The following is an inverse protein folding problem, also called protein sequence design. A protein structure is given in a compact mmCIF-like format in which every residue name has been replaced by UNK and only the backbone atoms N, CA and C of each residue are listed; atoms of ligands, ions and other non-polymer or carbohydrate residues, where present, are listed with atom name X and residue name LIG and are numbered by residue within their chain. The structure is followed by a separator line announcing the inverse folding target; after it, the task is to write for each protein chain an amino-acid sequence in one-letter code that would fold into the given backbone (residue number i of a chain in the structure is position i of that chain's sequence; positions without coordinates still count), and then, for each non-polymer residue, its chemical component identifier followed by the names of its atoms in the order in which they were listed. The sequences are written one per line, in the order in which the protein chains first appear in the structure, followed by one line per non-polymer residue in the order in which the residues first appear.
data_IF_447934180401
#
_entry.id   IF_447934180401
#
_cell.length_a   1.000
_cell.length_b   1.000
_cell.length_c   1.000
_cell.angle_alpha   90.00
_cell.angle_beta   90.00
_cell.angle_gamma   90.00
#
_symmetry.space_group_name_H-M   'P 1'
#
loop_
_entity.id
_entity.type
_entity.pdbx_description
1 polymer ?
#
# COMPACT_ATOMS: atom_id res chain seq x y z
N UNK A 1 -14.88 -5.91 -2.76
CA UNK A 1 -13.98 -7.34 -2.61
C UNK A 1 -12.71 -6.98 -3.00
N UNK A 2 -12.04 -7.73 -2.38
CA UNK A 2 -10.53 -7.72 -2.29
C UNK A 2 -10.41 -9.33 -2.98
N UNK A 3 -9.50 -8.94 -4.41
CA UNK A 3 -8.95 -10.10 -5.23
C UNK A 3 -7.71 -10.22 -5.37
N UNK A 4 -6.93 -10.97 -5.53
CA UNK A 4 -5.17 -11.02 -6.34
C UNK A 4 -5.40 -10.10 -7.61
N UNK A 5 -4.52 -9.49 -7.71
CA UNK A 5 -4.05 -8.45 -8.98
C UNK A 5 -3.62 -9.39 -9.96
N UNK A 6 -3.80 -8.99 -11.08
CA UNK A 6 -3.63 -9.41 -12.70
C UNK A 6 -2.56 -8.41 -13.50
N UNK A 7 -1.47 -8.91 -14.66
CA UNK A 7 -1.24 -7.55 -15.30
C UNK A 7 -2.26 -6.56 -15.91
N UNK A 8 -3.41 -7.38 -16.16
CA UNK A 8 -4.78 -6.51 -16.39
C UNK A 8 -5.06 -5.41 -15.81
N UNK A 9 -4.79 -5.31 -14.56
CA UNK A 9 -5.20 -4.08 -13.39
C UNK A 9 -4.33 -3.10 -13.55
N UNK A 10 -3.14 -3.12 -14.31
CA UNK A 10 -1.80 -2.05 -14.03
C UNK A 10 -2.37 -0.81 -14.58
N UNK A 11 -3.12 -0.20 -15.50
CA UNK A 11 -3.79 0.53 -15.82
C UNK A 11 -4.81 1.77 -15.05
N UNK A 12 -5.32 0.71 -14.28
CA UNK A 12 -6.33 0.86 -13.03
C UNK A 12 -5.84 1.03 -11.56
N UNK A 13 -4.45 0.60 -11.19
CA UNK A 13 -3.51 0.61 -10.52
C UNK A 13 -3.21 2.06 -10.61
N UNK A 14 -2.25 1.84 -11.39
CA UNK A 14 -2.07 3.32 -11.62
C UNK A 14 -2.61 4.51 -11.66
N UNK A 15 -4.06 4.41 -12.09
CA UNK A 15 -4.99 5.72 -12.09
C UNK A 15 -4.98 5.69 -10.42
N UNK A 16 -5.18 5.04 -9.54
CA UNK A 16 -5.44 4.69 -8.60
C UNK A 16 -4.10 5.78 -7.44
N UNK A 17 -2.98 4.95 -8.20
CA UNK A 17 -1.68 5.34 -7.32
C UNK A 17 -1.72 7.15 -7.89
N UNK A 18 -1.71 7.80 -8.75
CA UNK A 18 -1.67 8.76 -9.12
C UNK A 18 -2.26 10.04 -8.24
N UNK A 19 -4.17 9.27 -8.28
CA UNK A 19 -4.57 10.02 -8.06
C UNK A 19 -4.61 9.89 -6.08
N UNK A 20 -4.31 9.57 -5.27
CA UNK A 20 -4.21 9.28 -4.05
C UNK A 20 -2.63 9.90 -3.97
N UNK A 21 -1.62 9.39 -4.74
CA UNK A 21 -0.59 10.19 -4.18
C UNK A 21 -1.01 11.59 -4.23
N UNK A 22 -1.32 12.63 -5.98
CA UNK A 22 -1.37 13.99 -5.72
C UNK A 22 -3.00 14.31 -4.53
N UNK A 23 -3.23 13.63 -4.15
CA UNK A 23 -4.43 14.36 -2.97
C UNK A 23 -3.89 14.93 -2.25
N UNK A 24 -2.65 14.55 -1.72
CA UNK A 24 -1.67 14.94 -0.61
C UNK A 24 -1.39 16.06 -1.00
N UNK A 25 -1.71 17.37 -0.03
CA UNK A 25 -1.24 18.65 -0.21
C UNK A 25 0.10 18.84 -0.09
N UNK A 26 0.43 18.14 1.11
CA UNK A 26 2.16 18.31 1.36
C UNK A 26 2.83 17.37 0.57
N UNK A 27 2.33 16.79 -0.01
CA UNK A 27 3.44 15.72 -1.54
C UNK A 27 3.30 16.70 -2.57
N UNK A 28 2.41 17.07 -3.35
CA UNK A 28 1.69 17.16 -4.27
C UNK A 28 3.10 18.13 -5.15
N UNK A 29 3.27 18.76 -4.26
CA UNK A 29 5.01 20.05 -5.62
C UNK A 29 5.93 18.94 -5.45
N UNK A 30 5.77 18.58 -4.73
CA UNK A 30 7.37 17.43 -4.82
C UNK A 30 7.25 16.16 -5.60
N UNK A 31 5.57 15.79 -5.83
CA UNK A 31 5.41 14.63 -7.38
C UNK A 31 5.47 15.25 -8.49
N UNK A 32 4.63 16.25 -8.49
CA UNK A 32 4.89 17.11 -9.94
C UNK A 32 5.81 17.56 -10.31
N UNK A 33 6.92 17.92 -9.23
CA UNK A 33 8.32 17.90 -9.87
C UNK A 33 9.10 16.69 -9.99
N UNK A 34 8.79 15.84 -9.46
CA UNK A 34 9.16 14.59 -9.77
C UNK A 34 8.21 13.65 -10.13
N UNK A 35 8.28 13.82 -11.75
CA UNK A 35 6.59 12.39 -11.88
C UNK A 35 7.23 11.30 -12.36
N UNK A 36 8.49 10.70 -12.36
CA UNK A 36 9.01 9.50 -11.88
C UNK A 36 8.46 8.70 -10.31
N UNK A 37 8.28 9.72 -9.54
CA UNK A 37 7.45 9.07 -8.74
C UNK A 37 6.12 8.77 -9.21
N UNK A 38 5.76 9.32 -9.59
CA UNK A 38 3.94 8.85 -9.80
C UNK A 38 4.21 7.69 -10.32
N UNK A 39 5.16 7.06 -11.21
CA UNK A 39 5.51 6.26 -12.28
C UNK A 39 5.14 4.62 -11.07
N UNK A 40 4.07 3.74 -11.04
CA UNK A 40 3.33 2.35 -10.63
C UNK A 40 4.57 1.14 -11.71
N UNK A 41 5.57 0.74 -11.01
CA UNK A 41 5.94 -0.83 -11.99
C UNK A 41 5.07 -1.81 -11.55
N UNK A 42 5.03 -2.71 -12.99
CA UNK A 42 4.35 -3.83 -13.11
C UNK A 42 4.69 -5.17 -12.08
N UNK A 43 5.90 -5.20 -11.66
CA UNK A 43 6.39 -6.08 -10.87
C UNK A 43 5.51 -7.18 -9.92
N UNK A 44 4.89 -6.07 -9.05
CA UNK A 44 4.06 -6.28 -8.20
C UNK A 44 2.79 -7.15 -8.38
N UNK A 45 1.89 -6.92 -9.76
CA UNK A 45 1.64 -7.68 -10.37
C UNK A 45 1.67 -8.71 -11.09
N UNK A 46 2.61 -8.58 -11.65
CA UNK A 46 3.54 -10.16 -12.45
C UNK A 46 3.63 -10.91 -11.39
N UNK A 47 3.97 -10.40 -10.35
CA UNK A 47 4.72 -11.50 -9.29
C UNK A 47 3.71 -12.15 -8.76
N UNK A 48 2.63 -11.57 -8.48
CA UNK A 48 1.25 -11.78 -7.47
C UNK A 48 1.39 -11.56 -6.54
N UNK A 49 2.13 -10.09 -5.84
CA UNK A 49 2.35 -9.67 -4.89
C UNK A 49 1.32 -8.62 -4.42
N UNK A 50 0.36 -8.33 -5.52
CA UNK A 50 -0.57 -7.08 -5.61
C UNK A 50 -1.82 -7.61 -5.23
N UNK A 51 -2.41 -7.02 -4.60
CA UNK A 51 -3.76 -7.03 -4.10
C UNK A 51 -4.61 -6.03 -4.88
N UNK A 52 -5.86 -6.12 -5.04
CA UNK A 52 -6.95 -5.14 -5.33
C UNK A 52 -8.35 -5.04 -4.96
N UNK A 53 -8.54 -3.97 -4.26
CA UNK A 53 -10.18 -3.80 -4.19
C UNK A 53 -10.94 -3.64 -5.12
N UNK A 54 -12.08 -4.15 -5.43
CA UNK A 54 -12.70 -3.40 -6.59
C UNK A 54 -14.27 -3.22 -5.70
N UNK A 55 -14.58 -2.36 -6.45
CA UNK A 55 -16.14 -2.20 -6.22
C UNK A 55 -17.20 -1.36 -7.35
N UNK A 56 -18.05 -1.65 -7.50
CA UNK A 56 -19.03 -1.13 -8.61
C UNK A 56 -17.83 -1.70 -10.14
N UNK A 57 -17.80 -2.84 -9.90
CA UNK A 57 -16.75 -3.02 -11.55
C UNK A 57 -15.40 -2.24 -11.44
N UNK A 58 -15.04 -1.68 -10.70
CA UNK A 58 -13.85 -0.67 -10.85
C UNK A 58 -12.76 -0.94 -9.84
N UNK A 59 -11.62 -0.86 -10.08
CA UNK A 59 -10.53 -0.73 -8.93
C UNK A 59 -10.17 0.55 -8.61
N UNK A 60 -10.48 0.11 -6.92
CA UNK A 60 -10.39 1.61 -6.21
C UNK A 60 -9.41 1.83 -5.50
N UNK A 61 -8.68 0.60 -4.96
CA UNK A 61 -7.66 0.14 -4.34
C UNK A 61 -6.32 -0.88 -4.06
N UNK A 62 -5.42 -0.50 -3.90
CA UNK A 62 -4.40 -1.49 -4.25
C UNK A 62 -3.54 -1.84 -2.93
N UNK A 63 -2.61 -3.12 -2.83
CA UNK A 63 -1.39 -2.96 -1.98
C UNK A 63 -0.50 -3.93 -2.41
N UNK A 64 0.55 -3.37 -2.72
CA UNK A 64 1.40 -4.40 -2.50
C UNK A 64 2.39 -5.03 -1.87
N UNK A 65 3.07 -6.15 -1.60
CA UNK A 65 4.11 -6.81 -0.61
C UNK A 65 5.26 -7.14 -0.80
N UNK A 66 6.42 -6.79 -0.35
CA UNK A 66 7.72 -7.82 -0.96
C UNK A 66 8.69 -8.16 -0.01
N UNK A 67 9.42 -9.17 -0.02
CA UNK A 67 10.13 -9.55 0.18
C UNK A 67 10.11 -11.26 0.97
N UNK A 68 10.78 -12.16 1.21
CA UNK A 68 10.61 -13.67 1.61
C UNK A 68 11.21 -13.68 3.30
N UNK A 69 10.81 -14.78 3.95
CA UNK A 69 11.01 -15.26 5.20
C UNK A 69 10.04 -14.21 6.20
N UNK A 70 10.92 -14.18 7.36
CA UNK A 70 9.87 -13.86 8.13
C UNK A 70 9.48 -12.00 8.55
N UNK A 71 10.11 -11.47 7.78
CA UNK A 71 10.04 -9.95 7.60
C UNK A 71 9.18 -9.53 5.91
N UNK A 72 7.98 -8.87 6.29
CA UNK A 72 7.79 -8.74 4.62
C UNK A 72 7.37 -6.71 4.94
N UNK A 73 8.16 -6.78 3.66
CA UNK A 73 7.64 -5.03 3.80
C UNK A 73 6.12 -4.85 2.85
N UNK A 74 5.32 -4.36 3.08
CA UNK A 74 4.45 -3.40 2.67
C UNK A 74 5.06 -2.26 1.37
N UNK A 75 4.66 -2.65 0.28
CA UNK A 75 5.94 -1.50 -0.02
C UNK A 75 4.48 -0.50 -0.73
N UNK A 76 3.37 -0.86 -1.07
CA UNK A 76 2.42 0.21 -1.89
C UNK A 76 0.83 0.02 -0.51
N UNK A 77 0.19 1.00 -0.45
CA UNK A 77 -1.18 0.91 -0.05
C UNK A 77 -1.77 2.32 -0.41
N UNK A 78 -2.37 1.81 -1.32
CA UNK A 78 -3.27 3.33 -2.15
C UNK A 78 -5.10 2.74 -2.32
N UNK A 79 -5.39 4.01 -1.62
CA UNK A 79 -7.04 3.63 -2.12
C UNK A 79 -7.27 5.00 -3.13
N UNK A 80 -8.35 5.88 -3.65
CA UNK A 80 -8.98 6.22 -4.27
C UNK A 80 -9.16 6.88 -3.44
N UNK A 81 -8.98 8.46 -3.99
CA UNK A 81 -9.46 9.65 -2.63
C UNK A 81 -10.91 9.17 -2.77
N UNK A 82 -12.46 9.34 -3.61
CA UNK A 82 -13.38 9.26 -3.99
C UNK A 82 -14.09 8.02 -2.74
N UNK A 83 -13.34 6.90 -2.26
CA UNK A 83 -13.23 5.86 -1.59
C UNK A 83 -12.71 5.58 -0.16
N UNK A 84 -12.11 6.78 0.56
CA UNK A 84 -11.59 6.62 1.46
C UNK A 84 -12.44 6.53 2.33
N UNK A 85 -11.96 6.09 3.89
CA UNK A 85 -12.84 5.63 5.08
C UNK A 85 -13.56 4.83 4.87
N UNK A 86 -13.96 3.66 4.27
CA UNK A 86 -14.71 2.68 4.03
C UNK A 86 -14.39 1.31 4.15
N UNK A 87 -12.61 1.27 4.96
CA UNK A 87 -12.37 0.14 5.53
C UNK A 87 -12.08 -0.57 4.46
N UNK A 88 -11.43 0.08 2.90
CA UNK A 88 -10.94 -0.49 2.50
C UNK A 88 -9.31 -0.77 2.45
N UNK A 89 -8.39 0.32 2.58
CA UNK A 89 -7.39 -0.33 3.27
C UNK A 89 -7.20 -1.38 4.52
N UNK A 90 -7.91 -0.89 5.20
CA UNK A 90 -7.89 -1.96 6.42
C UNK A 90 -8.02 -3.81 6.08
N UNK A 91 -9.09 -3.32 4.63
CA UNK A 91 -9.46 -4.80 3.84
C UNK A 91 -8.45 -5.23 3.48
N UNK A 92 -7.75 -4.67 2.83
CA UNK A 92 -6.53 -4.76 1.93
C UNK A 92 -5.35 -5.55 2.76
N UNK A 93 -5.07 -4.49 3.63
CA UNK A 93 -3.77 -5.16 4.80
C UNK A 93 -4.47 -6.84 5.13
N UNK A 94 -5.55 -6.73 5.93
CA UNK A 94 -6.47 -8.03 6.49
C UNK A 94 -6.28 -9.41 5.49
N UNK A 95 -5.97 -9.07 4.22
CA UNK A 95 -5.97 -10.10 3.08
C UNK A 95 -4.53 -10.37 3.24
N UNK A 96 -3.93 -9.42 2.91
CA UNK A 96 -2.47 -9.65 2.70
C UNK A 96 -1.74 -10.71 3.75
N UNK A 97 -2.09 -10.43 5.19
CA UNK A 97 -1.99 -10.26 6.60
C UNK A 97 -1.82 -11.84 6.48
N UNK A 98 -2.91 -12.67 5.54
CA UNK A 98 -3.52 -13.65 5.70
C UNK A 98 -2.80 -14.78 4.89
N UNK A 99 -2.81 -13.92 4.19
CA UNK A 99 -1.58 -14.90 2.59
C UNK A 99 -0.22 -14.58 3.24
N UNK A 100 0.05 -14.16 3.96
CA UNK A 100 1.61 -14.04 4.54
C UNK A 100 1.44 -14.80 5.82
N UNK A 101 0.87 -15.05 6.42
CA UNK A 101 0.77 -16.05 7.63
C UNK A 101 1.08 -17.27 6.89
N UNK A 102 -0.21 -17.93 6.38
CA UNK A 102 0.08 -18.87 5.57
C UNK A 102 1.38 -19.65 5.00
N UNK A 103 1.95 -18.25 4.89
CA UNK A 103 3.48 -18.62 4.13
C UNK A 103 4.52 -18.87 5.13
N UNK A 104 4.16 -18.27 6.71
CA UNK A 104 4.80 -19.11 7.66
C UNK A 104 5.84 -17.51 8.22
N UNK A 105 5.59 -16.61 7.19
CA UNK A 105 5.55 -14.69 7.58
C UNK A 105 5.44 -14.43 9.11
N UNK A 106 6.33 -13.71 9.75
CA UNK A 106 6.20 -13.69 10.95
C UNK A 106 5.68 -11.86 11.46
N UNK A 107 5.92 -11.06 10.65
CA UNK A 107 5.21 -9.84 10.76
C UNK A 107 5.67 -9.28 9.16
N UNK A 108 4.72 -7.81 9.16
CA UNK A 108 4.32 -7.30 8.09
C UNK A 108 4.88 -5.66 8.35
N UNK A 109 6.23 -5.39 7.84
CA UNK A 109 6.38 -4.14 7.72
C UNK A 109 6.33 -2.86 7.29
N UNK A 110 6.43 -1.37 7.34
CA UNK A 110 5.62 -0.48 6.46
C UNK A 110 6.70 0.88 6.89
N UNK A 111 6.79 2.01 5.52
CA UNK A 111 7.54 3.10 6.21
C UNK A 111 6.41 3.80 5.56
N UNK A 112 5.58 4.52 6.50
CA UNK A 112 4.53 5.06 6.46
C UNK A 112 5.01 6.72 6.39
N UNK A 113 4.61 7.31 5.23
CA UNK A 113 4.01 9.11 5.25
C UNK A 113 3.14 9.44 6.47
N UNK A 114 3.43 10.74 6.66
CA UNK A 114 2.45 11.40 8.16
C UNK A 114 0.86 10.77 7.84
N UNK A 115 0.44 10.63 6.03
CA UNK A 115 -0.49 10.85 6.09
C UNK A 115 -1.68 9.45 5.99
N UNK A 116 -0.23 9.00 5.89
CA UNK A 116 -0.96 6.81 5.89
C UNK A 116 -0.82 6.66 7.32
N UNK A 117 -0.64 7.54 8.32
CA UNK A 117 -0.35 6.83 9.91
C UNK A 117 -1.59 6.35 10.19
N UNK A 118 -2.48 7.04 9.77
CA UNK A 118 -4.24 6.77 10.71
C UNK A 118 -4.46 5.43 10.08
N UNK A 119 -4.50 5.25 8.94
CA UNK A 119 -4.85 3.55 8.39
C UNK A 119 -3.82 2.64 8.32
N UNK A 120 -2.67 2.97 8.56
CA UNK A 120 -1.82 1.54 8.97
C UNK A 120 -2.01 1.47 10.49
N UNK A 121 -2.53 2.83 11.31
CA UNK A 121 -2.60 1.98 13.12
C UNK A 121 -4.01 1.24 13.39
N UNK A 122 -5.38 2.08 11.91
CA UNK A 122 -6.78 1.29 12.16
C UNK A 122 -6.39 -0.07 11.70
N UNK A 123 -5.31 0.01 10.77
CA UNK A 123 -5.25 -1.88 10.33
C UNK A 123 -4.52 -2.81 11.63
N UNK A 124 -3.82 -2.29 12.76
CA UNK A 124 -3.39 -2.76 13.37
C UNK A 124 -1.56 -3.03 13.68
N UNK A 125 -1.26 -1.77 13.28
CA UNK A 125 0.40 -1.28 12.94
C UNK A 125 0.51 -0.70 13.86
N UNK A 126 1.69 -0.77 14.44
CA UNK A 126 2.85 0.35 15.74
C UNK A 126 3.67 0.71 15.40
N UNK A 127 4.18 1.66 15.47
CA UNK A 127 5.47 2.15 15.73
C UNK A 127 6.35 1.36 16.10
N UNK A 128 8.00 1.46 15.40
CA UNK A 128 8.66 0.74 15.56
C UNK A 128 9.93 1.16 15.39
N UNK A 129 10.19 2.46 14.20
CA UNK A 129 11.49 3.99 13.82
C UNK A 129 10.81 4.38 13.26
N UNK A 130 12.19 5.23 12.44
CA UNK A 130 11.76 5.84 11.96
C UNK A 130 13.10 5.70 10.31
N UNK A 131 12.53 5.98 9.32
CA UNK A 131 12.98 5.73 7.93
C UNK A 131 13.50 7.19 7.25
N UNK A 132 15.05 7.38 6.52
CA UNK A 132 14.97 8.50 5.68
C UNK A 132 14.19 8.05 3.92
N UNK A 133 13.33 9.12 3.68
CA UNK A 133 12.74 8.85 2.41
C UNK A 133 13.27 10.32 1.82
N UNK A 134 12.61 10.07 0.25
CA UNK A 134 13.00 10.99 -0.75
C UNK A 134 12.37 12.53 -0.36
N UNK A 135 11.14 12.11 0.91
CA UNK A 135 10.55 13.60 0.94
C UNK A 135 10.54 13.82 2.57
N UNK A 136 11.70 13.04 3.14
CA UNK A 136 12.60 13.23 4.50
C UNK A 136 12.13 12.17 5.63
N UNK A 137 12.06 12.41 6.72
CA UNK A 137 11.97 11.23 7.93
C UNK A 137 10.55 10.62 7.42
N UNK A 138 10.40 9.71 7.76
CA UNK A 138 9.22 8.45 7.62
C UNK A 138 9.34 7.57 9.18
N UNK A 139 7.84 7.51 9.25
CA UNK A 139 7.74 6.56 10.51
C UNK A 139 7.85 4.86 9.84
N UNK A 140 8.45 4.33 10.65
CA UNK A 140 8.40 2.72 10.32
C UNK A 140 7.58 2.29 10.97
N UNK A 141 6.35 1.41 10.71
CA UNK A 141 5.52 0.56 11.31
C UNK A 141 5.34 -0.86 11.11
N UNK A 142 5.26 -2.12 12.04
CA UNK A 142 5.17 -3.19 12.12
C UNK A 142 3.81 -3.92 12.41
N UNK A 143 3.25 -4.65 11.93
CA UNK A 143 1.87 -5.75 12.28
C UNK A 143 2.54 -6.93 12.49
N UNK A 144 2.95 -7.22 13.40
CA UNK A 144 2.42 -9.14 13.71
C UNK A 144 1.66 -9.20 12.85
N UNK A 145 1.91 -10.81 12.77
CA UNK A 145 1.59 -11.72 11.87
C UNK A 145 0.70 -13.13 12.58
N UNK A 146 1.98 -13.33 13.69
CA UNK A 146 1.86 -14.95 14.42
C UNK A 146 1.18 -14.20 15.65
#
# INVERSE_FOLDING_TARGET
MIRLGTPADLAAARGVYRRASLSNAGDRDNLLAHPDYLILGPEGLAEGRTHVAEQDGSVVGFATWAGTGGAVELEDLFVDPGYMRRGIASALVSRIAEVLRARGAERLEVTANPHAMEFCRAAGFTACGVAETSFGAAPRMVLPLS
#
